data_IF_414233472022
#
_entry.id   IF_414233472022
#
_cell.length_a   1.000
_cell.length_b   1.000
_cell.length_c   1.000
_cell.angle_alpha   90.00
_cell.angle_beta   90.00
_cell.angle_gamma   90.00
#
_symmetry.space_group_name_H-M   'P 1'
#
loop_
_entity.id
_entity.type
_entity.pdbx_description
1 polymer ?
#
# COMPACT_ATOMS: atom_id res chain seq x y z
N UNK A 1 18.04 36.30 -19.08
CA UNK A 1 18.53 34.83 -18.25
C UNK A 1 17.26 34.53 -17.51
N UNK A 2 16.59 33.35 -18.35
CA UNK A 2 14.94 32.59 -17.10
C UNK A 2 16.36 32.29 -16.19
N UNK A 3 15.74 31.87 -14.65
CA UNK A 3 16.25 31.72 -13.04
C UNK A 3 16.25 30.23 -13.58
N UNK A 4 16.85 29.48 -13.78
CA UNK A 4 17.13 28.06 -13.31
C UNK A 4 16.17 27.67 -12.15
N UNK A 5 15.38 27.09 -12.79
CA UNK A 5 14.04 26.55 -11.80
C UNK A 5 13.74 25.24 -12.28
N UNK A 6 12.97 24.48 -11.22
CA UNK A 6 12.74 22.85 -11.09
C UNK A 6 11.13 22.98 -11.86
N UNK A 7 10.94 24.29 -12.13
CA UNK A 7 8.95 23.63 -12.97
C UNK A 7 9.38 23.81 -14.44
N UNK A 8 10.81 24.48 -14.78
CA UNK A 8 10.98 24.93 -16.32
C UNK A 8 11.91 23.44 -16.52
N UNK A 9 13.28 22.79 -15.60
CA UNK A 9 14.16 22.22 -15.73
C UNK A 9 12.99 20.77 -16.04
N UNK A 10 11.94 20.49 -14.96
CA UNK A 10 10.91 19.04 -15.30
C UNK A 10 10.34 18.94 -16.73
N UNK A 11 10.09 20.34 -17.10
CA UNK A 11 9.47 19.99 -18.11
C UNK A 11 10.31 19.74 -19.71
N UNK A 12 11.51 20.25 -20.08
CA UNK A 12 12.45 20.59 -20.94
C UNK A 12 13.83 20.09 -20.75
N UNK A 13 14.17 19.92 -19.52
CA UNK A 13 15.65 19.92 -19.89
C UNK A 13 16.06 18.80 -20.16
N UNK A 14 16.78 18.60 -21.00
CA UNK A 14 18.11 17.34 -21.13
C UNK A 14 18.89 16.87 -20.55
N UNK A 15 19.80 16.01 -20.73
CA UNK A 15 20.62 15.16 -19.38
C UNK A 15 21.67 16.44 -19.26
N UNK A 16 22.09 16.99 -19.73
CA UNK A 16 23.16 18.03 -19.27
C UNK A 16 22.57 19.28 -18.44
N UNK A 17 21.40 19.28 -19.09
CA UNK A 17 20.91 20.76 -18.51
C UNK A 17 20.60 20.30 -16.90
N UNK A 18 20.00 18.54 -16.90
CA UNK A 18 19.61 18.51 -15.90
C UNK A 18 20.85 17.93 -14.47
N UNK A 19 22.03 17.82 -15.12
CA UNK A 19 22.98 17.61 -14.20
C UNK A 19 23.46 18.97 -13.69
N UNK A 20 23.52 20.08 -14.42
CA UNK A 20 23.80 20.85 -13.69
C UNK A 20 22.73 21.85 -13.09
N UNK A 21 21.33 21.02 -13.13
CA UNK A 21 20.28 21.93 -12.31
C UNK A 21 20.69 20.94 -10.95
N UNK A 22 20.82 20.02 -10.75
CA UNK A 22 21.14 19.09 -9.78
C UNK A 22 22.26 19.66 -8.68
N UNK A 23 23.20 20.36 -9.17
CA UNK A 23 24.08 20.20 -8.49
C UNK A 23 24.63 22.16 -7.97
N UNK A 24 23.17 23.19 -8.41
CA UNK A 24 22.75 24.49 -8.36
C UNK A 24 21.52 24.08 -7.89
N UNK A 25 20.81 24.05 -7.97
CA UNK A 25 19.33 23.57 -6.92
C UNK A 25 19.13 22.67 -5.83
N UNK A 26 18.04 23.01 -4.78
CA UNK A 26 17.85 21.93 -4.08
C UNK A 26 17.01 20.39 -4.32
N UNK A 27 17.62 19.24 -4.60
CA UNK A 27 16.58 18.56 -5.68
C UNK A 27 15.07 17.79 -4.60
N UNK A 28 14.91 18.47 -3.23
CA UNK A 28 14.22 17.88 -2.62
C UNK A 28 12.88 19.67 -2.77
N UNK A 29 13.56 20.51 -3.16
CA UNK A 29 12.58 22.14 -2.73
C UNK A 29 11.16 21.57 -3.84
N UNK A 30 10.34 21.72 -2.73
CA UNK A 30 8.65 21.89 -3.24
C UNK A 30 8.24 22.97 -3.73
N UNK A 31 7.18 22.58 -4.70
CA UNK A 31 6.76 23.78 -5.36
C UNK A 31 5.81 24.22 -4.51
N UNK A 32 4.99 25.26 -4.81
CA UNK A 32 3.66 25.69 -4.46
C UNK A 32 2.60 24.66 -4.21
N UNK A 33 2.76 23.92 -4.38
CA UNK A 33 1.84 22.30 -4.40
C UNK A 33 1.87 21.39 -3.45
N UNK A 34 3.73 21.21 -2.78
CA UNK A 34 4.56 20.35 -2.33
C UNK A 34 4.72 19.68 -3.07
N UNK A 35 5.13 19.58 -4.75
CA UNK A 35 5.48 18.49 -5.04
C UNK A 35 7.04 19.39 -5.27
N UNK A 36 7.69 17.74 -5.11
CA UNK A 36 9.59 17.76 -5.42
C UNK A 36 9.55 17.75 -6.73
N UNK A 37 11.05 18.13 -7.38
CA UNK A 37 11.36 17.79 -8.12
C UNK A 37 11.19 16.46 -9.61
N UNK A 38 11.17 15.76 -8.33
CA UNK A 38 11.05 14.21 -8.61
C UNK A 38 9.37 14.02 -9.15
N UNK A 39 8.81 14.24 -8.42
CA UNK A 39 7.65 14.37 -8.78
C UNK A 39 7.00 15.04 -9.63
N UNK A 40 7.25 16.26 -10.09
CA UNK A 40 7.15 17.41 -11.48
C UNK A 40 7.80 16.21 -12.56
N UNK A 41 8.90 15.59 -12.62
CA UNK A 41 9.75 14.80 -13.88
C UNK A 41 8.34 13.98 -14.19
N UNK A 42 7.83 12.71 -13.35
CA UNK A 42 7.09 11.73 -13.37
C UNK A 42 5.45 12.33 -13.49
N UNK A 43 5.49 13.81 -12.84
CA UNK A 43 4.17 14.44 -14.11
C UNK A 43 4.41 15.09 -15.47
N UNK A 44 5.12 15.08 -15.29
CA UNK A 44 5.40 15.82 -16.90
C UNK A 44 6.16 14.76 -17.72
N UNK A 45 5.78 13.17 -17.57
CA UNK A 45 6.13 12.17 -18.28
C UNK A 45 7.21 12.25 -18.89
N UNK A 46 8.43 12.57 -18.00
CA UNK A 46 9.91 12.58 -18.54
C UNK A 46 10.71 11.55 -18.43
N UNK A 47 11.36 11.27 -19.61
CA UNK A 47 11.88 9.84 -19.96
C UNK A 47 12.83 9.27 -18.62
N UNK A 48 12.56 7.76 -18.72
CA UNK A 48 13.07 7.28 -17.01
C UNK A 48 14.77 7.10 -17.33
N UNK A 49 15.26 7.50 -18.57
CA UNK A 49 16.86 7.48 -18.32
C UNK A 49 17.02 8.92 -17.20
N UNK A 50 16.44 10.24 -17.70
CA UNK A 50 16.01 11.48 -17.15
C UNK A 50 15.72 11.57 -15.57
N UNK A 51 14.96 10.36 -14.99
CA UNK A 51 14.27 10.56 -13.70
C UNK A 51 15.48 9.84 -13.21
N UNK A 52 16.40 8.40 -13.63
CA UNK A 52 16.89 7.76 -12.93
C UNK A 52 18.31 8.62 -13.10
N UNK A 53 18.66 9.85 -13.68
CA UNK A 53 20.01 10.68 -13.01
C UNK A 53 19.29 11.73 -11.94
N UNK A 54 18.00 11.96 -11.90
CA UNK A 54 17.84 12.31 -10.42
C UNK A 54 17.52 11.65 -9.55
N UNK A 55 17.50 10.06 -9.49
CA UNK A 55 17.08 9.01 -8.76
C UNK A 55 18.75 8.85 -8.14
N UNK A 56 20.21 9.06 -8.75
CA UNK A 56 21.18 8.81 -8.13
C UNK A 56 21.66 9.52 -7.61
N UNK A 57 20.60 11.03 -7.33
CA UNK A 57 21.01 11.74 -5.97
C UNK A 57 20.24 11.88 -5.12
N UNK A 58 20.27 10.84 -5.11
CA UNK A 58 18.82 10.03 -3.84
C UNK A 58 18.11 10.86 -2.96
N UNK A 59 16.94 11.43 -4.02
CA UNK A 59 16.32 12.50 -3.28
C UNK A 59 15.42 11.66 -2.82
N UNK A 60 14.76 12.69 -1.57
CA UNK A 60 13.34 12.25 -0.99
C UNK A 60 12.34 11.63 -1.52
N UNK A 61 11.87 10.44 -0.95
CA UNK A 61 11.18 9.71 -2.00
C UNK A 61 9.67 9.67 -1.16
N UNK A 62 10.18 9.92 -0.12
CA UNK A 62 8.32 9.69 1.04
C UNK A 62 7.97 10.74 1.31
N UNK A 63 8.26 12.00 0.71
CA UNK A 63 7.68 13.28 0.90
C UNK A 63 6.33 13.22 0.20
N UNK A 64 5.30 14.11 0.74
CA UNK A 64 3.89 13.73 0.15
C UNK A 64 3.84 15.18 -0.44
N UNK A 65 3.07 15.53 -1.46
CA UNK A 65 2.53 16.90 -2.29
C UNK A 65 0.98 17.12 -1.09
N UNK A 66 0.44 18.26 -1.65
CA UNK A 66 -0.70 18.48 -0.91
C UNK A 66 -1.90 17.69 -0.80
N UNK A 67 -1.85 17.25 -2.46
CA UNK A 67 -2.58 16.03 -2.21
C UNK A 67 -2.57 14.80 -1.50
N UNK A 68 -1.75 14.59 -0.49
CA UNK A 68 -1.20 13.41 0.14
C UNK A 68 -0.14 12.57 -1.24
N UNK A 69 0.11 12.88 -2.25
CA UNK A 69 0.74 11.73 -3.05
C UNK A 69 2.30 12.04 -3.31
N UNK A 70 2.96 10.55 -2.91
CA UNK A 70 4.55 10.36 -3.13
C UNK A 70 5.01 10.55 -4.66
N UNK A 71 6.14 10.35 -4.85
CA UNK A 71 6.62 9.82 -6.22
C UNK A 71 6.18 8.52 -6.56
N UNK A 72 6.39 7.93 -5.94
CA UNK A 72 5.73 6.11 -5.92
C UNK A 72 4.14 5.97 -6.46
N UNK A 73 3.42 6.64 -5.54
CA UNK A 73 2.00 7.08 -5.78
C UNK A 73 1.58 7.87 -7.49
N UNK A 74 2.63 9.21 -7.56
CA UNK A 74 1.88 9.85 -8.36
C UNK A 74 2.86 8.77 -9.89
N UNK A 75 3.56 7.40 -10.26
CA UNK A 75 4.14 7.10 -10.91
C UNK A 75 3.35 6.11 -11.13
N UNK A 76 2.08 5.47 -10.37
CA UNK A 76 0.91 4.87 -10.33
C UNK A 76 -0.37 5.60 -10.74
N UNK A 77 -0.54 6.73 -10.50
CA UNK A 77 -1.68 7.60 -11.01
C UNK A 77 -0.99 8.23 -12.54
N UNK A 78 -0.56 8.60 -12.31
CA UNK A 78 0.38 8.83 -14.01
C UNK A 78 0.51 7.94 -15.02
N UNK A 79 0.58 5.82 -14.82
CA UNK A 79 0.24 4.80 -15.67
C UNK A 79 1.75 5.09 -16.44
N UNK A 80 3.43 5.53 -15.35
CA UNK A 80 4.07 5.25 -15.55
C UNK A 80 4.94 4.10 -15.02
N UNK A 81 4.30 2.96 -16.07
CA UNK A 81 5.44 1.26 -15.31
C UNK A 81 6.30 1.71 -14.93
N UNK A 82 7.37 1.75 -16.29
CA UNK A 82 8.87 1.89 -16.16
C UNK A 82 9.60 2.70 -14.80
N UNK A 83 8.86 3.94 -14.24
CA UNK A 83 9.26 4.53 -13.45
C UNK A 83 9.15 3.58 -11.55
N UNK A 84 8.38 2.75 -11.93
CA UNK A 84 7.92 1.95 -10.19
C UNK A 84 8.69 1.20 -10.03
N UNK A 85 9.12 0.22 -11.19
CA UNK A 85 10.54 -0.73 -10.73
C UNK A 85 12.12 0.12 -9.83
N UNK A 86 12.06 1.38 -10.52
CA UNK A 86 13.10 2.08 -10.76
C UNK A 86 13.11 3.21 -9.26
N UNK A 87 11.59 3.68 -8.72
CA UNK A 87 11.62 4.07 -7.36
C UNK A 87 11.35 3.06 -6.44
N UNK A 88 11.08 2.49 -6.79
CA UNK A 88 11.77 0.85 -5.60
C UNK A 88 12.95 0.49 -5.18
N UNK A 89 13.67 0.17 -6.65
CA UNK A 89 14.96 0.02 -6.24
C UNK A 89 15.57 1.39 -5.45
N UNK A 90 15.40 2.49 -5.55
CA UNK A 90 16.08 3.53 -4.90
C UNK A 90 15.54 3.82 -3.48
N UNK A 91 14.63 2.81 -3.04
CA UNK A 91 14.49 2.61 -1.45
C UNK A 91 12.64 2.90 -1.45
N UNK A 92 11.54 3.58 -2.48
CA UNK A 92 10.78 3.73 -2.46
C UNK A 92 9.82 3.08 -1.63
N UNK A 93 9.05 3.45 -0.45
CA UNK A 93 7.74 2.21 0.28
C UNK A 93 6.68 2.53 -0.13
N UNK A 94 6.50 1.11 0.16
CA UNK A 94 4.78 0.87 -0.29
C UNK A 94 3.95 1.79 1.14
N UNK A 95 4.63 1.79 2.24
CA UNK A 95 3.75 2.54 3.40
C UNK A 95 4.08 4.13 3.34
N UNK A 96 3.06 4.75 3.77
CA UNK A 96 3.00 6.03 3.71
C UNK A 96 2.43 6.61 5.05
N UNK A 97 3.32 7.75 5.64
CA UNK A 97 2.62 7.98 6.86
C UNK A 97 1.37 8.45 7.33
N UNK A 98 0.28 8.94 6.02
CA UNK A 98 -1.01 8.56 6.53
C UNK A 98 -1.55 7.63 6.33
N UNK A 99 -0.97 6.39 6.27
CA UNK A 99 -1.82 5.44 6.29
C UNK A 99 -1.73 4.49 4.75
N UNK A 100 -2.14 3.45 4.72
CA UNK A 100 -2.58 2.15 3.22
C UNK A 100 -3.24 2.83 2.18
N UNK A 101 -4.38 3.74 2.97
CA UNK A 101 -5.16 4.16 2.36
C UNK A 101 -5.08 5.26 1.23
N UNK A 102 -3.47 5.72 1.32
CA UNK A 102 -2.63 6.41 0.95
C UNK A 102 -1.68 5.83 0.11
N UNK A 103 -1.57 4.76 0.04
CA UNK A 103 -0.16 4.16 -0.39
C UNK A 103 -0.16 4.07 -2.10
N UNK A 104 0.73 3.62 -2.97
CA UNK A 104 1.09 3.67 -3.96
C UNK A 104 -0.03 2.02 -4.62
N UNK A 105 -0.08 1.11 -3.39
CA UNK A 105 -0.75 0.08 -3.85
C UNK A 105 -2.30 -0.15 -3.80
N UNK A 106 -3.11 0.86 -2.87
CA UNK A 106 -4.14 1.28 -2.53
C UNK A 106 -4.78 1.76 -3.76
N UNK A 107 -3.83 3.10 -4.11
CA UNK A 107 -4.08 3.81 -5.46
C UNK A 107 -3.99 2.85 -6.92
N UNK A 108 -3.04 1.52 -6.62
CA UNK A 108 -3.51 0.75 -7.89
C UNK A 108 -4.45 -0.01 -7.75
N UNK A 109 -4.90 -0.56 -6.80
CA UNK A 109 -5.97 -1.56 -6.54
C UNK A 109 -7.55 -0.63 -6.26
N UNK A 110 -7.50 0.46 -6.29
CA UNK A 110 -8.68 1.18 -6.33
C UNK A 110 -9.15 1.39 -8.13
N UNK A 111 -7.83 2.08 -8.62
CA UNK A 111 -7.93 1.55 -10.43
C UNK A 111 -7.97 0.38 -10.82
N UNK A 112 -7.88 -0.39 -10.11
CA UNK A 112 -7.56 -1.68 -10.81
C UNK A 112 -6.65 -1.83 -11.86
N UNK A 113 -5.45 -1.53 -11.61
CA UNK A 113 -3.97 -1.18 -12.48
C UNK A 113 -3.45 -2.75 -11.71
N UNK A 114 -3.80 -3.70 -13.17
CA UNK A 114 -3.04 -4.78 -12.55
C UNK A 114 -1.91 -4.83 -12.93
N UNK A 115 -1.11 -3.83 -13.80
CA UNK A 115 0.07 -3.76 -14.41
C UNK A 115 0.73 -3.06 -13.04
N UNK A 116 0.46 -1.82 -12.94
CA UNK A 116 0.87 -1.29 -11.65
C UNK A 116 0.79 -2.06 -10.31
N UNK A 117 0.13 -2.98 -9.59
CA UNK A 117 -0.15 -3.59 -8.81
C UNK A 117 0.91 -5.01 -8.92
N UNK A 118 1.12 -5.62 -10.05
CA UNK A 118 2.26 -6.68 -10.10
C UNK A 118 3.42 -6.09 -10.07
N UNK A 119 3.33 -4.76 -10.53
CA UNK A 119 4.97 -4.16 -10.05
C UNK A 119 4.95 -4.05 -8.76
N UNK A 120 4.31 -3.35 -8.48
CA UNK A 120 4.19 -3.27 -6.31
C UNK A 120 4.51 -4.49 -5.87
N UNK A 121 3.68 -5.62 -5.96
CA UNK A 121 4.06 -6.90 -5.30
C UNK A 121 5.38 -7.77 -5.11
N UNK A 122 6.67 -6.81 -5.70
CA UNK A 122 7.96 -7.15 -5.39
C UNK A 122 8.20 -6.34 -4.00
N UNK A 123 7.25 -5.32 -3.63
CA UNK A 123 7.31 -4.36 -2.10
C UNK A 123 7.35 -5.44 -1.41
N UNK A 124 7.71 -4.83 -0.35
CA UNK A 124 7.72 -5.70 0.91
C UNK A 124 5.83 -5.35 1.64
N UNK A 125 5.71 -6.23 2.10
CA UNK A 125 4.33 -6.60 2.47
C UNK A 125 3.39 -6.12 1.56
N UNK A 126 3.61 -6.28 0.42
CA UNK A 126 2.61 -6.41 -0.85
C UNK A 126 2.28 -7.39 -1.40
N UNK A 127 1.20 -8.29 -1.80
CA UNK A 127 0.87 -9.72 -2.59
C UNK A 127 0.52 -9.50 -3.55
N UNK A 128 0.68 -10.77 -4.27
CA UNK A 128 0.01 -10.36 -6.07
C UNK A 128 -1.57 -10.50 -5.29
N UNK A 129 -2.35 -10.42 -6.38
CA UNK A 129 -3.92 -10.22 -6.77
C UNK A 129 -4.37 -11.43 -7.42
N UNK A 130 -3.33 -11.93 -8.70
CA UNK A 130 -4.18 -13.04 -9.44
C UNK A 130 -3.97 -14.09 -8.68
N UNK A 131 -5.04 -14.67 -8.41
CA UNK A 131 -4.91 -16.17 -8.19
C UNK A 131 -4.88 -17.27 -9.30
N UNK A 132 -4.02 -18.19 -9.15
CA UNK A 132 -4.03 -19.13 -9.55
C UNK A 132 -5.66 -20.19 -9.11
N UNK A 133 -5.98 -21.10 -10.71
CA UNK A 133 -7.58 -21.90 -10.18
C UNK A 133 -7.35 -22.90 -8.67
N UNK A 134 -5.96 -23.04 -8.52
CA UNK A 134 -5.82 -23.98 -6.88
C UNK A 134 -6.11 -23.20 -6.03
N UNK A 135 -5.18 -21.47 -6.03
CA UNK A 135 -5.00 -20.86 -4.74
C UNK A 135 -6.90 -20.15 -4.56
N UNK A 136 -7.51 -20.38 -5.64
CA UNK A 136 -8.89 -19.76 -5.46
C UNK A 136 -9.39 -20.67 -4.95
N UNK A 137 -9.00 -22.11 -5.70
CA UNK A 137 -10.33 -23.58 -5.19
C UNK A 137 -10.06 -24.02 -2.88
N UNK A 138 -8.75 -23.17 -2.67
CA UNK A 138 -8.61 -23.30 -1.52
C UNK A 138 -9.05 -21.68 -0.80
N UNK A 139 -8.92 -20.58 -1.29
CA UNK A 139 -9.73 -19.64 -0.36
C UNK A 139 -11.24 -19.88 -0.57
N UNK A 140 -11.87 -20.66 -1.44
CA UNK A 140 -13.42 -21.28 -1.46
C UNK A 140 -13.27 -22.07 -0.05
N UNK A 141 -12.27 -23.44 -0.33
CA UNK A 141 -12.38 -24.00 1.47
C UNK A 141 -12.32 -22.86 2.51
N UNK A 142 -12.47 -21.32 2.76
CA UNK A 142 -12.41 -20.76 4.03
C UNK A 142 -14.03 -19.76 3.48
N UNK A 143 -14.23 -19.46 2.47
CA UNK A 143 -15.15 -18.60 2.37
C UNK A 143 -16.56 -19.26 2.37
N UNK A 144 -16.48 -19.86 1.74
CA UNK A 144 -18.06 -21.32 1.24
C UNK A 144 -18.21 -22.26 2.10
N UNK A 145 -18.13 -21.73 3.84
CA UNK A 145 -18.22 -22.92 4.85
C UNK A 145 -19.85 -22.62 5.04
N UNK A 146 -20.16 -24.25 5.79
CA UNK A 146 -21.64 -23.85 6.27
C UNK A 146 -21.39 -23.88 7.40
N UNK A 147 -20.37 -23.72 8.53
CA UNK A 147 -20.13 -23.34 9.83
C UNK A 147 -19.01 -22.74 10.21
N UNK A 148 -19.12 -22.07 10.99
CA UNK A 148 -17.54 -21.16 11.04
C UNK A 148 -16.03 -22.19 11.76
N UNK A 149 -16.78 -23.24 12.61
CA UNK A 149 -15.97 -23.93 12.63
C UNK A 149 -15.25 -24.76 11.81
N UNK A 150 -15.86 -24.95 10.50
CA UNK A 150 -15.07 -25.65 9.13
C UNK A 150 -14.18 -24.40 8.77
N UNK A 151 -14.43 -23.36 8.69
CA UNK A 151 -13.93 -22.22 8.31
C UNK A 151 -12.50 -22.25 9.10
N UNK A 152 -12.98 -22.03 10.27
CA UNK A 152 -11.84 -21.53 11.30
C UNK A 152 -10.20 -22.93 10.82
N UNK A 153 -11.34 -23.76 10.61
CA UNK A 153 -10.09 -25.00 10.05
C UNK A 153 -9.52 -25.29 9.36
N UNK A 154 -9.75 -24.92 8.11
CA UNK A 154 -9.30 -24.50 7.03
C UNK A 154 -8.43 -23.08 7.21
N UNK A 155 -9.16 -22.27 7.83
CA UNK A 155 -8.34 -20.95 7.92
C UNK A 155 -6.91 -21.18 8.55
N UNK A 156 -6.86 -22.15 9.48
CA UNK A 156 -5.70 -22.64 10.17
C UNK A 156 -4.64 -23.34 9.40
N UNK A 157 -4.84 -23.71 7.95
CA UNK A 157 -4.30 -24.27 7.16
C UNK A 157 -3.66 -23.68 6.38
N UNK A 158 -3.97 -22.27 5.66
CA UNK A 158 -3.40 -21.42 5.07
C UNK A 158 -1.81 -21.40 5.74
N UNK A 159 -1.18 -21.05 4.81
CA UNK A 159 0.46 -20.71 4.92
C UNK A 159 1.11 -19.82 4.03
N UNK A 160 0.17 -19.74 2.75
CA UNK A 160 0.67 -18.40 1.99
C UNK A 160 -0.27 -17.01 1.95
N UNK A 161 0.59 -15.88 1.45
CA UNK A 161 0.67 -14.77 1.68
C UNK A 161 -0.57 -14.22 0.50
N UNK A 162 -0.48 -14.49 -0.35
CA UNK A 162 -1.61 -14.33 -1.33
C UNK A 162 -2.73 -14.78 -1.01
N UNK A 163 -3.30 -16.32 -0.60
CA UNK A 163 -4.39 -16.72 -0.53
C UNK A 163 -4.45 -16.53 1.11
N UNK A 164 -3.62 -16.05 2.23
CA UNK A 164 -4.19 -15.39 3.34
C UNK A 164 -5.14 -14.16 3.13
N UNK A 165 -4.41 -13.55 1.84
CA UNK A 165 -5.03 -11.90 1.30
C UNK A 165 -6.05 -12.24 0.85
N UNK A 166 -6.63 -13.26 -0.13
CA UNK A 166 -7.44 -13.13 -0.82
C UNK A 166 -8.65 -13.82 -0.22
N UNK A 167 -8.23 -14.85 0.88
CA UNK A 167 -9.43 -15.52 1.37
C UNK A 167 -10.12 -14.13 2.60
N UNK A 168 -9.52 -13.12 3.38
CA UNK A 168 -9.37 -12.04 3.94
C UNK A 168 -10.74 -10.96 2.69
N UNK A 169 -10.06 -11.24 1.72
CA UNK A 169 -10.70 -10.06 0.84
C UNK A 169 -12.51 -10.57 0.74
N UNK A 170 -12.32 -11.97 0.11
CA UNK A 170 -13.67 -12.48 -0.26
C UNK A 170 -14.53 -12.98 0.65
N UNK A 171 -13.67 -12.99 1.99
CA UNK A 171 -14.68 -13.34 3.40
C UNK A 171 -15.89 -12.41 3.39
N UNK A 172 -17.19 -12.88 3.56
CA UNK A 172 -18.63 -11.88 3.72
C UNK A 172 -18.07 -11.71 5.38
N UNK A 173 -17.61 -10.16 5.58
CA UNK A 173 -17.61 -9.34 7.00
C UNK A 173 -18.63 -9.67 8.15
N UNK A 174 -19.92 -9.83 7.44
CA UNK A 174 -21.07 -9.56 8.25
C UNK A 174 -21.22 -11.35 9.39
N UNK A 175 -20.62 -12.31 8.30
CA UNK A 175 -20.39 -13.54 9.16
C UNK A 175 -19.42 -13.56 10.49
N UNK A 176 -19.20 -14.85 11.10
CA UNK A 176 -18.37 -15.07 12.24
C UNK A 176 -16.85 -13.98 11.79
N UNK A 177 -16.34 -13.20 13.00
CA UNK A 177 -14.95 -12.88 12.86
C UNK A 177 -14.01 -13.94 12.74
N UNK A 178 -14.32 -14.79 13.82
CA UNK A 178 -13.40 -16.48 14.09
C UNK A 178 -12.31 -16.62 13.06
N UNK A 179 -12.78 -17.05 12.04
CA UNK A 179 -11.76 -17.36 10.43
C UNK A 179 -10.62 -16.03 10.74
N UNK A 180 -11.11 -15.26 10.63
CA UNK A 180 -10.08 -13.87 10.42
C UNK A 180 -9.38 -13.36 11.72
N UNK A 181 -9.83 -13.59 12.82
CA UNK A 181 -8.71 -13.58 14.05
C UNK A 181 -7.56 -14.48 13.43
N UNK A 182 -7.77 -16.06 12.96
CA UNK A 182 -7.28 -16.46 13.10
C UNK A 182 -6.13 -16.57 11.33
N UNK A 183 -6.51 -15.66 10.68
CA UNK A 183 -5.98 -15.14 9.31
C UNK A 183 -5.52 -14.07 9.88
N UNK A 184 -5.20 -13.14 10.97
CA UNK A 184 -4.81 -12.37 11.39
C UNK A 184 -3.39 -12.49 12.45
N UNK A 185 -3.67 -13.93 12.54
CA UNK A 185 -2.73 -14.19 13.88
C UNK A 185 -1.42 -14.94 13.24
N UNK A 186 -1.91 -15.25 11.87
CA UNK A 186 -0.89 -16.48 11.04
C UNK A 186 0.45 -15.32 10.78
N UNK A 187 1.66 -15.92 10.69
CA UNK A 187 2.38 -15.12 10.89
C UNK A 187 3.42 -14.97 9.70
N UNK A 188 2.59 -15.69 8.29
CA UNK A 188 2.45 -15.13 6.92
C UNK A 188 1.66 -14.18 6.32
N UNK A 189 0.90 -13.55 7.89
CA UNK A 189 -0.38 -12.76 6.68
C UNK A 189 0.65 -11.55 6.74
N UNK A 190 0.70 -11.13 5.24
CA UNK A 190 1.57 -9.63 5.06
C UNK A 190 0.74 -8.39 5.83
N UNK A 191 1.45 -7.71 5.87
CA UNK A 191 1.08 -6.26 6.31
C UNK A 191 -0.14 -5.66 5.32
N UNK A 192 0.00 -5.41 4.44
CA UNK A 192 -1.17 -4.88 3.54
C UNK A 192 -2.44 -6.16 3.40
N UNK A 193 -2.82 -7.02 3.97
CA UNK A 193 -3.86 -8.52 4.39
C UNK A 193 -4.06 -7.89 5.93
N UNK A 194 -3.15 -7.61 7.03
CA UNK A 194 -3.68 -6.77 8.21
C UNK A 194 -4.71 -5.85 7.94
N UNK A 195 -4.20 -4.68 6.77
CA UNK A 195 -4.76 -3.21 7.01
C UNK A 195 -6.09 -3.73 6.00
N UNK A 196 -5.89 -4.26 4.93
CA UNK A 196 -7.48 -4.99 4.29
C UNK A 196 -8.62 -5.30 5.11
N UNK A 197 -7.98 -5.99 6.18
CA UNK A 197 -8.73 -6.63 7.12
C UNK A 197 -9.40 -5.40 8.30
N UNK A 198 -8.47 -4.89 8.85
CA UNK A 198 -8.26 -3.34 9.36
C UNK A 198 -9.90 -2.69 8.77
N UNK A 199 -9.92 -2.35 7.58
CA UNK A 199 -10.89 -0.96 6.92
C UNK A 199 -11.40 -2.48 6.66
N UNK A 200 -11.84 -3.47 5.94
CA UNK A 200 -13.60 -4.13 6.22
C UNK A 200 -14.15 -4.31 7.02
N UNK A 201 -13.56 -4.56 7.87
CA UNK A 201 -13.73 -5.03 9.80
C UNK A 201 -14.51 -3.72 10.18
N UNK A 202 -14.58 -2.40 9.62
CA UNK A 202 -14.17 -1.13 10.29
C UNK A 202 -13.69 -0.77 11.41
N UNK A 203 -12.25 -1.47 12.11
CA UNK A 203 -12.01 -1.21 13.14
C UNK A 203 -11.79 0.13 13.63
N UNK A 204 -12.27 1.09 13.20
CA UNK A 204 -12.29 2.45 14.52
C UNK A 204 -13.32 2.55 15.12
N UNK A 205 -14.28 2.07 14.33
CA UNK A 205 -15.94 1.92 14.61
C UNK A 205 -15.55 0.43 16.12
N UNK A 206 -15.36 -0.32 16.01
CA UNK A 206 -14.95 -1.48 17.00
C UNK A 206 -14.29 -1.33 18.15
N UNK A 207 -13.36 -0.13 17.80
CA UNK A 207 -12.27 0.32 18.66
C UNK A 207 -13.14 1.43 19.71
N UNK A 208 -13.85 2.45 19.07
CA UNK A 208 -14.58 3.07 19.61
C UNK A 208 -15.57 2.72 20.49
N UNK A 209 -16.08 1.58 20.14
CA UNK A 209 -17.10 1.01 20.98
C UNK A 209 -17.57 0.80 22.47
N UNK A 210 -18.36 1.81 23.16
CA UNK A 210 -18.51 1.32 24.75
C UNK A 210 -18.72 -0.32 25.07
N UNK A 211 -18.43 -0.73 26.17
CA UNK A 211 -18.52 -2.17 26.26
C UNK A 211 -19.80 -2.24 27.04
N UNK A 212 -20.92 -1.80 26.98
CA UNK A 212 -22.23 -1.84 27.37
C UNK A 212 -22.99 -1.78 26.18
N UNK A 213 -22.20 -1.26 25.14
CA UNK A 213 -23.05 -1.68 23.57
C UNK A 213 -22.55 -2.55 23.08
N UNK A 214 -21.03 -2.89 23.21
CA UNK A 214 -20.56 -4.52 22.51
C UNK A 214 -21.27 -5.48 23.18
N UNK A 215 -21.56 -5.59 24.58
CA UNK A 215 -21.91 -6.99 24.74
C UNK A 215 -23.69 -7.04 24.54
N UNK A 216 -24.17 -6.11 23.96
CA UNK A 216 -25.20 -6.25 22.95
C UNK A 216 -25.66 -6.68 21.82
N UNK A 217 -24.37 -6.57 21.18
CA UNK A 217 -23.50 -7.25 19.63
C UNK A 217 -23.31 -8.55 19.83
N UNK A 218 -23.78 -9.55 18.59
CA UNK A 218 -23.77 -10.78 18.90
C UNK A 218 -22.06 -10.95 18.24
N UNK A 219 -21.23 -11.57 18.83
CA UNK A 219 -20.18 -11.78 18.39
C UNK A 219 -19.05 -10.32 19.35
N UNK A 220 -19.77 -9.43 19.44
CA UNK A 220 -19.39 -8.00 19.95
C UNK A 220 -18.01 -8.28 19.70
N UNK A 221 -17.68 -9.32 21.49
CA UNK A 221 -16.22 -9.06 22.00
C UNK A 221 -15.09 -9.47 20.65
N UNK A 222 -15.34 -10.58 20.01
CA UNK A 222 -14.68 -11.13 19.01
C UNK A 222 -14.41 -9.81 17.90
N UNK A 223 -15.43 -9.23 17.70
CA UNK A 223 -14.63 -8.37 16.61
C UNK A 223 -13.82 -7.33 17.24
N UNK A 224 -13.79 -6.68 18.13
CA UNK A 224 -12.83 -5.99 18.86
C UNK A 224 -11.82 -6.83 19.00
N UNK A 225 -11.70 -7.83 19.47
CA UNK A 225 -10.27 -8.47 19.74
C UNK A 225 -9.85 -8.35 18.73
N UNK A 226 -10.58 -8.80 17.15
CA UNK A 226 -9.91 -8.69 15.96
C UNK A 226 -9.43 -7.09 15.34
N UNK A 227 -10.11 -6.29 15.87
CA UNK A 227 -9.72 -4.45 15.95
C UNK A 227 -8.52 -4.23 16.26
N UNK A 228 -8.30 -4.97 17.72
CA UNK A 228 -7.14 -4.70 18.89
C UNK A 228 -5.90 -5.37 17.98
N UNK A 229 -6.47 -6.61 18.07
CA UNK A 229 -5.28 -7.33 17.10
C UNK A 229 -4.16 -6.87 15.89
N UNK A 230 -5.67 -6.40 15.03
CA UNK A 230 -4.77 -5.79 13.82
C UNK A 230 -4.28 -4.22 14.12
N UNK A 231 -5.12 -3.49 14.86
CA UNK A 231 -4.53 -2.24 15.33
C UNK A 231 -2.51 -2.38 16.00
N UNK A 232 -2.69 -3.63 16.73
CA UNK A 232 -1.72 -3.62 17.40
C UNK A 232 -0.36 -4.40 16.63
N UNK A 233 -0.38 -5.03 15.58
CA UNK A 233 0.16 -5.66 14.37
C UNK A 233 0.83 -4.22 13.40
N UNK A 234 -0.44 -3.67 12.91
CA UNK A 234 0.07 -2.53 11.85
C UNK A 234 0.79 -1.42 12.74
N UNK A 235 0.73 -1.03 14.11
CA UNK A 235 1.77 -0.61 14.45
C UNK A 235 3.05 -0.95 14.85
N UNK A 236 3.60 -2.39 14.90
CA UNK A 236 4.45 -2.69 15.48
C UNK A 236 5.51 -2.91 14.32
N UNK A 237 4.59 -2.71 12.50
CA UNK A 237 5.54 -3.10 11.31
C UNK A 237 5.87 -1.10 11.37
N UNK A 238 5.12 -0.75 11.49
CA UNK A 238 6.02 0.59 11.66
C UNK A 238 6.99 1.36 12.05
N UNK A 239 7.37 0.35 13.14
CA UNK A 239 8.29 0.96 14.02
C UNK A 239 9.50 0.08 13.77
N UNK A 240 9.64 -0.95 12.76
CA UNK A 240 10.95 -1.45 12.52
C UNK A 240 11.04 -1.02 11.26
N UNK A 241 10.19 0.17 10.14
CA UNK A 241 10.88 0.38 9.16
C UNK A 241 11.83 2.02 9.59
N UNK A 242 11.43 2.23 10.52
CA UNK A 242 11.83 3.62 11.19
C UNK A 242 14.09 2.86 11.38
#
# INVERSE_FOLDING_TARGET
MTALNWATISKTADADQLRIAVEQLDINQPDERGRTPLMLMITNRRPAELVSLLLQQQPALEVSDKLGDTALIKAVKFKQYDLIPLLLQAGAKLDHPAGVLHSAWQEARTRHDLQATRLLSNTTGAVRLELTEQEQATVDTVVYQESVSAACQAAALLNDDVVLHAAAEQYNWDDSPAPMLIIARNPQCAWITLHTMYELLDGDYWLAMDEATLLQRDEGEQYKELAVLLQQKLAASRSQSS
#
